data_IF_914518783872
#
_entry.id   IF_914518783872
#
_cell.length_a   1.000
_cell.length_b   1.000
_cell.length_c   1.000
_cell.angle_alpha   90.00
_cell.angle_beta   90.00
_cell.angle_gamma   90.00
#
_symmetry.space_group_name_H-M   'P 1'
#
loop_
_entity.id
_entity.type
_entity.pdbx_description
1 polymer ?
#
# COMPACT_ATOMS: atom_id res chain seq x y z
N UNK A 1 4.58 17.35 -7.97
CA UNK A 1 4.34 16.20 -6.78
C UNK A 1 3.16 16.03 -6.53
N UNK A 2 2.41 15.15 -5.98
CA UNK A 2 1.38 15.07 -5.55
C UNK A 2 1.14 16.40 -4.34
N UNK A 3 1.72 16.44 -3.43
CA UNK A 3 1.43 17.23 -2.57
C UNK A 3 1.44 19.05 -3.32
N UNK A 4 2.24 19.23 -3.98
CA UNK A 4 1.97 20.43 -4.98
C UNK A 4 0.61 20.45 -5.31
N UNK A 5 0.12 19.70 -5.99
CA UNK A 5 -1.29 19.60 -6.78
C UNK A 5 -2.30 19.85 -4.81
N UNK A 6 -2.04 18.86 -3.88
CA UNK A 6 -2.87 18.95 -3.01
C UNK A 6 -2.62 20.56 -2.59
N UNK A 7 -1.83 21.36 -2.46
CA UNK A 7 -2.20 22.28 -1.52
C UNK A 7 -2.54 23.62 -2.72
N UNK A 8 -2.14 23.26 -4.09
CA UNK A 8 -3.19 24.05 -4.81
C UNK A 8 -4.60 23.97 -5.23
N UNK A 9 -5.13 22.62 -4.87
CA UNK A 9 -6.57 22.81 -4.51
C UNK A 9 -7.22 22.85 -3.12
N UNK A 10 -6.39 22.80 -2.25
CA UNK A 10 -6.40 23.62 -0.61
C UNK A 10 -6.62 25.31 -1.34
N UNK A 11 -5.82 25.81 -1.79
CA UNK A 11 -5.97 27.48 -2.24
C UNK A 11 -7.47 27.85 -3.18
N UNK A 12 -7.58 27.14 -3.88
CA UNK A 12 -8.97 26.83 -4.71
C UNK A 12 -9.94 27.22 -3.88
N UNK A 13 -10.44 26.29 -2.34
CA UNK A 13 -11.40 26.57 -2.11
C UNK A 13 -11.30 27.71 -0.97
N UNK A 14 -10.99 28.32 -1.04
CA UNK A 14 -11.48 29.86 0.36
C UNK A 14 -12.20 30.48 0.03
N UNK A 15 -12.96 30.78 -1.09
CA UNK A 15 -14.13 31.26 -1.78
C UNK A 15 -15.20 30.58 -1.65
N UNK A 16 -16.18 30.77 -0.81
CA UNK A 16 -17.39 30.82 -0.75
C UNK A 16 -18.27 31.18 0.54
N UNK A 17 -19.14 31.85 0.13
CA UNK A 17 -20.27 32.41 0.77
C UNK A 17 -20.98 32.21 1.98
N UNK A 18 -21.05 32.97 2.52
CA UNK A 18 -21.93 32.96 3.96
C UNK A 18 -23.47 33.73 3.82
N UNK A 19 -24.38 32.35 3.34
CA UNK A 19 -25.48 32.81 3.64
C UNK A 19 -26.39 31.52 3.43
N UNK A 20 -27.49 31.86 4.96
CA UNK A 20 -28.54 30.91 4.89
C UNK A 20 -28.62 29.51 5.41
N UNK A 21 -28.11 29.86 6.83
CA UNK A 21 -29.48 28.52 7.34
C UNK A 21 -30.51 29.01 7.65
N UNK A 22 -31.08 27.85 6.91
CA UNK A 22 -32.99 27.76 7.06
C UNK A 22 -32.60 26.78 7.88
N UNK A 23 -33.47 27.36 9.44
CA UNK A 23 -34.04 26.10 10.57
C UNK A 23 -35.08 25.55 10.05
N UNK A 24 -34.91 24.02 9.87
CA UNK A 24 -35.61 22.93 9.35
C UNK A 24 -36.50 22.68 10.90
N UNK A 25 -37.84 22.28 10.60
CA UNK A 25 -38.37 22.37 11.95
C UNK A 25 -38.35 20.76 12.59
N UNK A 26 -38.53 20.90 14.00
CA UNK A 26 -38.13 20.13 15.24
C UNK A 26 -38.93 18.95 14.84
N UNK A 27 -38.74 17.50 15.09
CA UNK A 27 -39.00 16.06 14.93
C UNK A 27 -39.81 15.62 13.93
N UNK A 28 -39.26 15.81 12.72
CA UNK A 28 -39.18 14.65 11.53
C UNK A 28 -37.71 13.58 11.97
N UNK A 29 -38.22 12.08 12.60
CA UNK A 29 -37.02 11.28 12.33
C UNK A 29 -36.92 11.09 11.11
N UNK A 30 -36.04 11.78 10.54
CA UNK A 30 -35.70 11.15 9.65
C UNK A 30 -35.59 9.37 8.90
N UNK A 31 -36.18 9.28 7.91
CA UNK A 31 -35.68 7.71 7.59
C UNK A 31 -33.98 7.00 7.25
N UNK A 32 -33.90 5.57 7.38
CA UNK A 32 -32.47 5.94 7.34
C UNK A 32 -31.77 5.82 5.58
N UNK A 33 -32.89 6.07 5.13
CA UNK A 33 -33.04 5.82 3.47
C UNK A 33 -32.83 7.77 3.66
N UNK A 34 -33.14 8.45 3.88
CA UNK A 34 -33.50 9.92 4.28
C UNK A 34 -31.97 10.27 4.51
N UNK A 35 -31.92 10.03 5.51
CA UNK A 35 -30.25 10.07 6.51
C UNK A 35 -29.27 9.69 5.43
N UNK A 36 -29.12 8.62 4.87
CA UNK A 36 -28.34 8.31 3.73
C UNK A 36 -28.04 9.24 2.84
N UNK A 37 -29.17 9.79 2.16
CA UNK A 37 -29.19 11.06 0.75
C UNK A 37 -29.13 12.19 1.67
N UNK A 38 -29.16 12.44 2.40
CA UNK A 38 -28.56 14.03 3.23
C UNK A 38 -27.03 13.85 3.97
N UNK A 39 -26.60 12.86 3.74
CA UNK A 39 -25.36 13.19 3.71
C UNK A 39 -24.57 13.78 3.05
N UNK A 40 -23.78 14.67 3.08
CA UNK A 40 -23.01 15.41 1.95
C UNK A 40 -21.75 14.70 1.69
N UNK A 41 -21.86 14.23 0.51
CA UNK A 41 -19.85 13.69 0.55
C UNK A 41 -19.23 14.30 0.10
N UNK A 42 -18.89 15.28 -0.66
CA UNK A 42 -18.02 16.28 -0.48
C UNK A 42 -17.38 16.91 0.68
N UNK A 43 -18.31 17.30 1.29
CA UNK A 43 -18.26 17.61 2.62
C UNK A 43 -17.37 16.61 3.65
N UNK A 44 -17.52 15.25 3.29
CA UNK A 44 -16.67 14.26 3.91
C UNK A 44 -15.71 14.02 3.55
N UNK A 45 -15.72 14.35 2.04
CA UNK A 45 -14.23 14.00 1.40
C UNK A 45 -13.31 15.26 1.36
N UNK A 46 -13.82 16.34 1.73
CA UNK A 46 -13.08 17.74 2.38
C UNK A 46 -12.40 17.40 3.48
N UNK A 47 -13.15 16.64 4.67
CA UNK A 47 -13.07 16.66 6.49
C UNK A 47 -12.17 15.77 6.61
N UNK A 48 -12.09 14.80 5.65
CA UNK A 48 -11.21 13.49 5.74
C UNK A 48 -9.64 13.77 4.99
N UNK A 49 -9.91 14.63 3.60
CA UNK A 49 -8.87 15.42 3.12
C UNK A 49 -7.93 16.22 3.61
N UNK A 50 -8.45 17.13 5.07
CA UNK A 50 -7.99 17.82 5.61
C UNK A 50 -7.13 17.47 6.83
N UNK A 51 -7.37 16.08 7.27
CA UNK A 51 -6.77 15.73 8.01
C UNK A 51 -5.52 14.74 7.70
N UNK A 52 -5.62 14.00 6.16
CA UNK A 52 -4.70 13.61 5.87
C UNK A 52 -3.68 14.33 4.93
N UNK A 53 -3.66 15.68 5.29
CA UNK A 53 -2.60 16.63 4.56
C UNK A 53 -1.79 17.08 6.21
N UNK A 54 -2.81 17.10 7.43
CA UNK A 54 -2.48 17.08 8.47
C UNK A 54 -1.56 16.07 9.11
N UNK A 55 -1.70 14.76 8.80
CA UNK A 55 -0.90 13.63 8.91
C UNK A 55 0.09 13.81 8.18
N UNK A 56 0.26 13.87 6.94
CA UNK A 56 1.22 14.10 6.01
C UNK A 56 2.45 15.11 6.56
N UNK A 57 1.99 16.54 6.96
CA UNK A 57 2.57 17.66 7.71
C UNK A 57 3.38 16.89 8.88
N UNK A 58 2.60 16.44 10.02
CA UNK A 58 3.21 16.32 11.38
C UNK A 58 3.97 14.55 11.16
N UNK A 59 3.71 14.31 9.91
CA UNK A 59 4.95 12.85 9.52
C UNK A 59 6.01 13.60 9.01
N UNK A 60 6.60 14.72 8.09
CA UNK A 60 7.48 14.95 7.66
C UNK A 60 7.87 15.62 9.03
N UNK A 61 7.34 15.98 9.96
CA UNK A 61 7.75 17.07 11.04
C UNK A 61 8.30 15.54 12.06
N UNK A 62 8.41 14.74 11.80
CA UNK A 62 8.67 13.82 12.80
C UNK A 62 7.80 13.76 13.94
N UNK A 63 6.86 14.20 13.95
CA UNK A 63 5.75 14.54 15.12
C UNK A 63 5.08 13.27 15.16
N UNK A 64 5.08 11.99 15.39
CA UNK A 64 4.74 10.71 15.48
C UNK A 64 3.55 10.98 16.65
N UNK A 65 3.46 11.58 17.85
CA UNK A 65 2.60 11.90 18.82
C UNK A 65 1.22 12.51 17.98
N UNK A 66 1.47 13.55 17.24
CA UNK A 66 0.21 13.95 16.56
C UNK A 66 0.04 13.55 15.15
N UNK A 67 0.67 12.19 14.81
CA UNK A 67 0.31 11.59 13.50
C UNK A 67 -0.57 10.45 14.47
N UNK A 68 -0.61 9.62 15.52
CA UNK A 68 -1.24 9.06 16.10
C UNK A 68 -2.99 9.49 16.65
N UNK A 69 -2.68 11.17 17.07
CA UNK A 69 -3.91 12.13 17.46
C UNK A 69 -4.82 12.38 15.95
N UNK A 70 -4.19 12.24 15.18
CA UNK A 70 -4.95 12.70 13.92
C UNK A 70 -5.57 11.39 13.15
N UNK A 71 -4.49 10.09 13.18
CA UNK A 71 -5.12 8.87 12.94
C UNK A 71 -6.48 8.47 13.87
N UNK A 72 -6.08 8.67 14.93
CA UNK A 72 -7.36 8.85 15.81
C UNK A 72 -8.89 9.02 15.31
N UNK A 73 -8.41 10.63 15.83
CA UNK A 73 -9.68 11.64 15.20
C UNK A 73 -9.94 10.85 13.89
N UNK A 74 -9.18 10.86 13.04
CA UNK A 74 -9.57 10.44 11.55
C UNK A 74 -10.49 9.12 11.37
N UNK A 75 -10.44 8.17 12.20
CA UNK A 75 -10.58 7.02 12.50
C UNK A 75 -12.32 6.90 13.29
N UNK A 76 -12.22 7.68 14.28
CA UNK A 76 -13.40 7.82 15.10
C UNK A 76 -14.23 8.82 14.58
N UNK A 77 -14.25 9.52 13.46
CA UNK A 77 -15.29 11.11 12.68
C UNK A 77 -15.82 10.13 11.91
N UNK A 78 -17.25 10.72 11.98
CA UNK A 78 -18.39 10.42 10.95
C UNK A 78 -17.99 10.07 10.04
N UNK A 79 -17.83 11.24 9.42
CA UNK A 79 -17.38 11.28 7.74
C UNK A 79 -16.19 10.58 7.63
N UNK A 80 -14.74 9.50 8.18
CA UNK A 80 -14.21 8.89 7.84
C UNK A 80 -15.14 7.54 7.73
N UNK A 81 -15.66 6.52 8.93
CA UNK A 81 -16.50 5.95 8.73
C UNK A 81 -17.81 5.93 7.91
N UNK A 82 -18.23 7.16 7.36
CA UNK A 82 -19.17 7.40 6.07
C UNK A 82 -18.29 6.75 5.23
N UNK A 83 -17.16 6.96 4.85
CA UNK A 83 -16.41 7.13 3.17
C UNK A 83 -16.09 5.70 3.15
N UNK A 84 -15.63 5.40 4.40
CA UNK A 84 -15.27 3.43 4.20
C UNK A 84 -16.40 2.79 3.77
N UNK A 85 -18.04 2.56 4.60
CA UNK A 85 -19.13 2.34 3.95
C UNK A 85 -18.85 2.42 2.32
N UNK A 86 -18.94 3.97 1.75
CA UNK A 86 -19.40 4.52 0.57
C UNK A 86 -18.20 3.63 0.00
N UNK A 87 -17.15 3.37 -0.03
CA UNK A 87 -15.75 2.45 -0.24
C UNK A 87 -16.36 0.99 -0.71
N UNK A 88 -16.82 1.01 0.39
CA UNK A 88 -16.95 -1.18 -0.16
C UNK A 88 -18.71 -1.39 -0.61
N UNK A 89 -19.18 -0.61 -0.93
CA UNK A 89 -20.59 -0.60 -1.25
C UNK A 89 -20.19 0.43 -2.91
N UNK A 90 -19.49 0.82 -3.10
CA UNK A 90 -19.13 1.12 -4.33
C UNK A 90 -18.32 0.16 -5.08
N UNK A 91 -17.47 -0.11 -4.64
CA UNK A 91 -16.37 -1.15 -5.22
C UNK A 91 -16.74 -2.65 -6.19
N UNK A 92 -15.84 -3.31 -6.87
CA UNK A 92 -16.02 -3.99 -7.70
C UNK A 92 -16.57 -5.76 -7.25
N UNK A 93 -16.09 -5.66 -5.68
CA UNK A 93 -15.64 -6.33 -4.74
C UNK A 93 -17.48 -6.32 -3.90
N UNK A 94 -18.59 -5.28 -3.91
CA UNK A 94 -19.58 -5.00 -3.29
C UNK A 94 -20.44 -6.32 -3.37
N UNK A 95 -20.55 -7.30 -4.03
CA UNK A 95 -21.68 -8.16 -4.15
C UNK A 95 -21.09 -9.49 -3.71
N UNK A 96 -19.79 -9.27 -3.39
CA UNK A 96 -19.31 -10.32 -2.62
C UNK A 96 -19.33 -10.42 -1.02
N UNK A 97 -20.13 -11.45 -0.66
CA UNK A 97 -20.24 -11.47 1.12
C UNK A 97 -18.77 -12.43 1.17
N UNK A 98 -18.42 -12.23 2.58
CA UNK A 98 -17.74 -12.86 3.67
C UNK A 98 -18.03 -13.84 4.42
N UNK A 99 -17.64 -14.82 5.22
CA UNK A 99 -18.47 -15.48 5.91
C UNK A 99 -19.60 -15.42 6.68
N UNK A 100 -19.77 -14.45 6.74
CA UNK A 100 -21.48 -14.15 7.27
C UNK A 100 -22.58 -13.88 6.23
N UNK A 101 -22.17 -13.96 4.96
CA UNK A 101 -23.33 -13.77 3.61
C UNK A 101 -23.65 -12.19 3.53
N UNK A 102 -23.42 -11.46 4.92
CA UNK A 102 -24.12 -9.87 4.78
C UNK A 102 -23.42 -9.09 3.30
N UNK A 103 -24.01 -8.76 2.89
CA UNK A 103 -24.06 -7.37 1.98
C UNK A 103 -24.78 -5.80 2.23
N UNK A 104 -24.38 -4.99 1.72
CA UNK A 104 -24.99 -3.81 2.18
C UNK A 104 -25.62 -3.49 1.16
N UNK A 105 -26.45 -3.59 0.13
CA UNK A 105 -27.60 -3.24 -0.79
C UNK A 105 -28.73 -2.10 -0.94
N UNK A 106 -29.22 -1.85 0.47
CA UNK A 106 -29.94 -0.79 0.92
C UNK A 106 -29.16 0.26 2.07
N UNK A 107 -29.91 1.84 1.04
CA UNK A 107 -29.19 2.62 2.37
C UNK A 107 -29.23 2.48 3.53
N UNK A 108 -30.67 2.00 4.15
CA UNK A 108 -31.10 1.81 5.56
C UNK A 108 -29.74 0.63 6.28
N UNK A 109 -29.07 -0.57 5.30
CA UNK A 109 -28.07 -0.99 5.79
C UNK A 109 -26.91 -0.61 6.05
N UNK A 110 -26.68 0.41 4.99
CA UNK A 110 -25.12 1.58 5.14
C UNK A 110 -25.47 2.41 6.39
N UNK A 111 -26.66 3.03 6.40
CA UNK A 111 -26.56 4.17 7.78
C UNK A 111 -26.37 3.20 9.05
N UNK A 112 -26.66 2.13 9.12
CA UNK A 112 -26.55 0.83 10.24
C UNK A 112 -25.02 1.00 10.10
N UNK A 113 -24.66 0.53 9.16
CA UNK A 113 -22.90 -0.04 9.09
C UNK A 113 -22.27 1.32 9.58
N UNK A 114 -22.43 2.49 9.42
CA UNK A 114 -21.68 3.37 9.92
C UNK A 114 -21.37 3.48 11.36
N UNK A 115 -22.22 3.20 12.21
CA UNK A 115 -22.42 3.27 13.48
C UNK A 115 -21.99 1.84 14.28
N UNK A 116 -21.92 0.50 13.24
CA UNK A 116 -20.99 -0.24 13.45
C UNK A 116 -19.62 -0.55 13.83
N UNK A 117 -19.11 0.78 12.75
CA UNK A 117 -17.34 0.54 12.77
C UNK A 117 -17.03 1.68 13.92
N UNK A 118 -16.77 0.83 15.04
CA UNK A 118 -16.80 1.26 16.22
C UNK A 118 -14.96 0.27 16.65
N UNK A 119 -14.19 0.77 16.97
CA UNK A 119 -13.09 0.22 18.02
C UNK A 119 -13.10 -0.60 18.35
N UNK A 120 -14.02 0.02 19.76
CA UNK A 120 -14.40 -0.84 20.59
C UNK A 120 -14.90 -1.90 20.75
N UNK A 121 -15.07 -2.82 21.41
CA UNK A 121 -15.66 -4.22 21.00
C UNK A 121 -15.73 -4.60 19.24
N UNK A 122 -15.26 -4.17 18.85
CA UNK A 122 -14.51 -4.74 17.35
C UNK A 122 -13.56 -6.18 17.63
N UNK A 123 -14.41 -7.28 16.98
CA UNK A 123 -13.20 -8.62 16.32
C UNK A 123 -13.85 -8.91 15.35
N UNK A 124 -13.11 -8.77 14.33
CA UNK A 124 -12.94 -9.14 12.65
C UNK A 124 -13.69 -10.68 13.02
N UNK A 125 -14.35 -10.95 11.33
CA UNK A 125 -14.73 -12.29 11.53
C UNK A 125 -13.57 -12.94 10.50
N UNK A 126 -13.45 -14.41 10.61
CA UNK A 126 -12.25 -14.92 9.67
C UNK A 126 -12.51 -14.71 8.60
N UNK A 127 -11.91 -15.02 7.28
CA UNK A 127 -11.84 -14.83 6.08
C UNK A 127 -12.61 -15.93 5.34
N UNK A 128 -13.44 -15.69 4.49
CA UNK A 128 -13.69 -16.63 3.59
C UNK A 128 -13.00 -17.18 2.54
N UNK A 129 -12.16 -18.47 2.25
CA UNK A 129 -10.95 -18.64 1.37
C UNK A 129 -11.64 -19.22 0.15
N UNK A 130 -11.46 -18.68 -1.04
CA UNK A 130 -11.69 -19.23 -2.04
C UNK A 130 -10.65 -19.09 -3.29
N UNK A 131 -10.56 -20.15 -3.97
CA UNK A 131 -9.52 -20.76 -4.84
C UNK A 131 -9.68 -20.37 -5.92
N UNK A 132 -8.59 -19.46 -6.75
CA UNK A 132 -8.71 -18.48 -8.00
C UNK A 132 -8.26 -19.18 -9.52
N UNK A 133 -8.22 -19.44 -10.02
CA UNK A 133 -7.55 -20.37 -11.23
C UNK A 133 -5.97 -19.13 -11.62
N UNK A 134 -4.87 -19.65 -11.71
CA UNK A 134 -4.05 -19.02 -11.84
C UNK A 134 -3.81 -19.37 -13.60
N UNK A 135 -3.38 -18.68 -14.69
CA UNK A 135 -3.18 -19.04 -16.35
C UNK A 135 -2.43 -20.19 -16.50
N UNK A 136 -1.46 -20.53 -15.48
CA UNK A 136 0.03 -21.52 -15.37
C UNK A 136 -1.10 -22.82 -14.76
N UNK A 137 -2.45 -23.00 -14.98
CA UNK A 137 -3.02 -24.16 -14.14
C UNK A 137 -3.70 -24.32 -12.30
N UNK A 138 -1.79 -23.37 -12.00
CA UNK A 138 -2.02 -23.27 -10.57
C UNK A 138 -3.21 -22.45 -9.74
N UNK A 139 -3.14 -23.01 -8.48
CA UNK A 139 -4.58 -21.93 -7.92
C UNK A 139 -4.11 -20.61 -6.81
N UNK A 140 -4.79 -19.76 -7.00
CA UNK A 140 -4.37 -18.91 -5.67
C UNK A 140 -5.32 -18.70 -4.94
N UNK A 141 -4.94 -18.79 -3.28
CA UNK A 141 -5.55 -18.41 -2.46
C UNK A 141 -5.97 -16.87 -2.25
N UNK A 142 -7.63 -16.80 -2.55
CA UNK A 142 -7.97 -15.54 -1.84
C UNK A 142 -9.21 -15.38 -0.79
N UNK A 143 -8.58 -14.35 0.22
CA UNK A 143 -9.23 -14.69 1.63
C UNK A 143 -10.25 -13.07 1.85
N UNK A 144 -11.82 -13.71 1.73
CA UNK A 144 -12.62 -12.52 1.96
C UNK A 144 -13.34 -12.44 3.19
N UNK A 145 -12.71 -11.03 3.45
CA UNK A 145 -13.41 -10.35 5.07
C UNK A 145 -14.97 -10.16 4.58
N UNK A 146 -15.53 -9.94 5.69
CA UNK A 146 -16.67 -9.50 5.57
C UNK A 146 -16.80 -8.20 5.11
N UNK A 147 -18.14 -7.39 4.90
CA UNK A 147 -18.21 -6.16 4.61
C UNK A 147 -17.95 -5.22 5.88
N UNK A 148 -17.96 -5.65 7.23
CA UNK A 148 -17.76 -4.60 8.73
C UNK A 148 -16.55 -5.09 8.25
N UNK A 149 -15.02 -6.03 8.20
CA UNK A 149 -13.90 -5.88 8.24
C UNK A 149 -13.18 -5.61 7.09
N UNK A 150 -13.68 -5.21 5.87
CA UNK A 150 -13.69 -4.62 4.66
C UNK A 150 -13.77 -3.35 5.02
N UNK A 151 -14.89 -2.41 5.57
CA UNK A 151 -15.16 -1.10 5.92
C UNK A 151 -14.38 -0.82 7.16
N UNK A 152 -14.24 -1.67 7.99
CA UNK A 152 -12.77 -1.01 9.40
C UNK A 152 -11.70 -1.21 8.36
N UNK A 153 -11.09 -1.82 7.90
CA UNK A 153 -9.72 -1.65 6.97
C UNK A 153 -9.89 -0.56 5.99
N UNK A 154 -10.92 -0.89 5.44
CA UNK A 154 -10.85 0.74 4.53
C UNK A 154 -10.88 2.47 5.44
N UNK A 155 -11.44 2.54 6.50
CA UNK A 155 -11.35 3.78 7.44
C UNK A 155 -9.93 3.63 7.86
N UNK A 156 -9.09 2.82 8.39
CA UNK A 156 -7.74 2.57 8.87
C UNK A 156 -6.65 2.73 8.13
N UNK A 157 -6.98 2.58 6.55
CA UNK A 157 -6.33 2.64 5.55
C UNK A 157 -6.46 3.98 5.18
N UNK A 158 -7.05 4.74 5.51
CA UNK A 158 -7.45 6.44 4.38
C UNK A 158 -6.49 6.99 6.15
N UNK A 159 -6.58 6.28 7.04
CA UNK A 159 -5.45 7.27 8.09
C UNK A 159 -3.73 6.55 8.28
N UNK A 160 -3.68 5.03 7.56
CA UNK A 160 -2.22 5.27 7.07
C UNK A 160 -1.92 5.42 5.97
N UNK A 161 -2.72 5.61 4.14
CA UNK A 161 -2.03 5.74 3.51
C UNK A 161 -1.18 6.76 3.14
N UNK A 162 -1.81 8.12 4.00
CA UNK A 162 -0.83 9.27 3.87
C UNK A 162 0.53 9.32 4.50
N UNK A 163 0.77 8.35 5.03
CA UNK A 163 2.00 8.01 6.00
C UNK A 163 3.01 7.22 4.75
N UNK A 164 2.45 5.88 4.25
CA UNK A 164 2.64 5.65 3.25
C UNK A 164 3.60 5.83 2.17
N UNK A 165 2.34 7.14 1.57
CA UNK A 165 2.46 7.56 0.47
C UNK A 165 3.91 8.84 0.96
N UNK A 166 3.87 9.20 2.21
CA UNK A 166 4.87 9.90 2.70
C UNK A 166 6.88 9.45 2.84
N UNK A 167 6.54 7.94 3.47
CA UNK A 167 7.58 7.34 3.61
C UNK A 167 8.09 6.37 2.51
N UNK A 168 7.26 6.12 2.10
CA UNK A 168 7.74 4.86 0.79
C UNK A 168 8.92 4.94 -0.45
N UNK A 169 9.16 4.16 -0.48
CA UNK A 169 10.27 3.90 -1.69
C UNK A 169 9.57 4.96 -2.95
N UNK A 170 10.91 6.04 -3.73
CA UNK A 170 10.30 6.88 -4.69
C UNK A 170 9.73 5.75 -5.88
N UNK A 171 10.50 5.03 -6.47
CA UNK A 171 10.47 4.02 -7.39
C UNK A 171 9.72 2.83 -7.01
N UNK A 172 8.62 2.84 -5.76
CA UNK A 172 7.81 1.98 -5.84
C UNK A 172 5.97 2.24 -6.61
N UNK A 173 6.09 1.58 -7.37
CA UNK A 173 4.74 1.94 -8.49
C UNK A 173 3.33 1.12 -7.93
N UNK A 174 3.60 -0.39 -7.38
CA UNK A 174 2.35 -0.99 -7.40
C UNK A 174 1.53 -0.98 -6.20
N UNK A 175 0.20 -1.12 -6.46
CA UNK A 175 -0.81 -0.83 -4.87
C UNK A 175 -1.11 1.19 -4.81
N UNK A 176 -0.21 1.54 -5.50
CA UNK A 176 0.00 3.56 -5.10
C UNK A 176 -0.82 4.24 -5.98
N UNK A 177 -1.66 5.18 -5.81
CA UNK A 177 -2.49 5.68 -6.22
C UNK A 177 -1.80 6.68 -7.21
N UNK A 178 -2.53 6.84 -8.38
CA UNK A 178 -2.13 7.81 -9.37
C UNK A 178 -0.76 7.35 -9.86
N UNK A 179 -0.41 5.98 -9.68
CA UNK A 179 1.12 5.24 -9.98
C UNK A 179 0.47 4.15 -11.21
N UNK A 180 0.77 3.80 -12.00
CA UNK A 180 0.85 2.53 -12.52
C UNK A 180 1.62 2.30 -13.31
N UNK A 181 1.48 0.77 -14.10
CA UNK A 181 2.34 -0.20 -15.04
C UNK A 181 3.30 0.53 -16.01
N UNK A 182 2.58 1.16 -16.54
CA UNK A 182 3.65 2.33 -17.84
C UNK A 182 4.38 3.09 -16.45
N UNK A 183 4.37 3.87 -15.59
CA UNK A 183 5.28 4.78 -15.24
C UNK A 183 6.79 3.97 -14.62
N UNK A 184 6.47 3.08 -14.07
CA UNK A 184 7.50 1.65 -13.83
C UNK A 184 8.25 1.16 -15.02
N UNK A 185 7.37 1.16 -16.22
CA UNK A 185 8.40 0.87 -17.32
C UNK A 185 8.90 2.42 -17.88
N UNK A 186 8.53 3.37 -17.90
CA UNK A 186 9.36 4.59 -17.96
C UNK A 186 10.47 4.93 -17.09
N UNK A 187 10.17 4.58 -15.97
CA UNK A 187 11.72 4.62 -14.96
C UNK A 187 12.80 3.61 -15.41
N UNK A 188 12.18 2.51 -15.57
CA UNK A 188 13.30 1.57 -16.52
C UNK A 188 13.75 1.72 -17.78
N UNK A 189 12.96 2.27 -18.60
CA UNK A 189 13.75 2.96 -19.57
C UNK A 189 14.22 4.55 -19.53
N UNK A 190 14.38 5.08 -18.19
CA UNK A 190 15.23 6.10 -18.16
C UNK A 190 16.25 6.13 -17.26
N UNK A 191 16.47 4.61 -16.68
CA UNK A 191 17.99 4.69 -16.05
C UNK A 191 18.46 3.07 -16.50
N UNK A 192 17.91 2.89 -18.03
CA UNK A 192 18.61 1.66 -18.77
C UNK A 192 18.74 2.46 -20.08
N UNK A 193 18.24 3.77 -20.81
CA UNK A 193 18.30 4.01 -22.05
C UNK A 193 19.55 4.62 -22.76
N UNK A 194 20.73 4.93 -21.83
CA UNK A 194 21.72 5.99 -21.95
C UNK A 194 23.04 4.76 -22.03
N UNK A 195 23.49 5.48 -22.99
CA UNK A 195 25.12 4.39 -22.97
C UNK A 195 25.88 4.09 -22.37
N UNK A 196 26.30 5.45 -21.03
CA UNK A 196 26.67 5.42 -19.20
C UNK A 196 25.42 4.28 -18.71
N UNK A 197 24.28 3.90 -19.13
CA UNK A 197 24.07 3.41 -18.47
C UNK A 197 24.40 1.95 -17.44
N UNK A 198 23.35 1.53 -16.10
CA UNK A 198 24.19 0.03 -15.94
C UNK A 198 23.48 -0.94 -16.94
N UNK A 199 24.41 -1.55 -17.10
CA UNK A 199 24.15 -3.10 -18.20
C UNK A 199 24.15 -4.23 -17.25
N UNK A 200 23.38 -4.37 -15.91
CA UNK A 200 23.54 -5.57 -15.50
C UNK A 200 22.06 -5.43 -14.57
N UNK A 201 21.15 -6.50 -14.26
CA UNK A 201 19.89 -6.41 -13.96
C UNK A 201 19.57 -7.62 -12.99
N UNK A 202 19.34 -7.31 -11.75
CA UNK A 202 18.74 -7.91 -11.17
C UNK A 202 17.21 -7.71 -11.19
N UNK A 203 16.52 -9.43 -11.88
CA UNK A 203 14.89 -9.51 -11.77
C UNK A 203 14.79 -10.12 -10.19
N UNK A 204 13.60 -9.66 -9.73
CA UNK A 204 13.58 -10.06 -8.50
C UNK A 204 12.33 -10.59 -8.22
N UNK A 205 11.83 -11.69 -7.74
CA UNK A 205 10.19 -11.78 -7.77
C UNK A 205 10.80 -12.45 -6.14
N UNK A 206 9.92 -12.31 -5.13
CA UNK A 206 9.43 -12.81 -3.60
C UNK A 206 8.45 -13.89 -3.56
N UNK A 207 8.88 -15.24 -3.07
CA UNK A 207 8.29 -15.88 -3.02
C UNK A 207 6.79 -16.19 -2.24
N UNK A 208 5.56 -15.75 -2.71
CA UNK A 208 4.56 -15.82 -1.76
C UNK A 208 4.33 -14.67 -1.03
N UNK A 209 4.65 -13.11 -1.29
CA UNK A 209 4.86 -12.31 -0.76
C UNK A 209 4.16 -12.09 0.27
N UNK A 210 2.25 -12.09 -0.08
CA UNK A 210 1.37 -11.77 0.92
C UNK A 210 1.40 -13.02 2.59
N UNK A 211 2.10 -13.72 1.76
CA UNK A 211 0.87 -15.17 2.62
C UNK A 211 2.17 -15.62 3.64
N UNK A 212 3.60 -14.56 3.46
CA UNK A 212 5.05 -14.71 4.25
C UNK A 212 5.52 -13.85 5.27
N UNK A 213 4.83 -12.41 4.84
CA UNK A 213 5.12 -11.30 6.06
C UNK A 213 5.05 -11.55 7.21
N UNK A 214 5.85 -11.25 8.30
CA UNK A 214 5.82 -11.60 9.61
C UNK A 214 5.19 -10.77 10.37
N UNK A 215 4.21 -11.42 11.33
CA UNK A 215 3.01 -10.64 11.83
C UNK A 215 4.12 -9.60 13.02
N UNK A 216 5.03 -10.35 12.92
CA UNK A 216 5.66 -9.35 14.65
C UNK A 216 6.48 -8.19 13.99
N UNK A 217 6.39 -8.84 12.69
CA UNK A 217 7.19 -7.25 11.98
C UNK A 217 6.22 -6.27 11.77
N UNK A 218 5.32 -6.41 11.35
CA UNK A 218 4.50 -5.76 11.08
C UNK A 218 3.63 -5.37 11.91
N UNK A 219 3.24 -5.54 12.99
CA UNK A 219 3.46 -5.18 14.57
C UNK A 219 4.27 -4.06 15.29
N UNK A 220 5.45 -4.33 14.78
CA UNK A 220 6.33 -3.83 15.28
C UNK A 220 6.72 -2.37 14.49
N UNK A 221 6.10 -2.72 13.36
CA UNK A 221 6.89 -1.06 12.29
C UNK A 221 5.73 -0.62 11.66
N UNK A 222 4.41 -1.05 11.66
CA UNK A 222 3.22 -0.72 11.10
C UNK A 222 2.84 0.63 11.85
N UNK A 223 2.49 2.00 11.09
CA UNK A 223 2.18 3.18 12.62
C UNK A 223 0.43 2.90 12.12
N UNK A 224 0.08 2.06 12.81
CA UNK A 224 -1.38 2.21 13.34
C UNK A 224 -1.68 1.73 14.68
N UNK A 225 -3.05 1.15 15.21
CA UNK A 225 -3.49 0.63 16.04
C UNK A 225 -2.74 -0.84 15.76
N UNK A 226 -1.96 -1.19 16.80
CA UNK A 226 -1.44 -2.60 17.26
C UNK A 226 -2.27 -3.34 17.44
N UNK A 227 -3.54 -2.77 18.17
CA UNK A 227 -4.53 -4.03 18.29
C UNK A 227 -5.52 -4.20 17.51
N UNK A 228 -6.31 -3.78 16.56
CA UNK A 228 -6.73 -3.98 15.19
C UNK A 228 -6.01 -4.18 14.71
N UNK A 229 -4.89 -4.17 14.24
CA UNK A 229 -3.74 -4.83 13.44
C UNK A 229 -3.74 -6.18 13.53
N UNK A 230 -3.04 -6.83 14.81
CA UNK A 230 -3.45 -7.99 15.44
C UNK A 230 -4.35 -8.71 14.81
N UNK A 231 -5.46 -8.18 15.38
CA UNK A 231 -6.84 -8.74 14.94
C UNK A 231 -7.13 -9.52 13.81
N UNK A 232 -6.61 -8.22 12.73
CA UNK A 232 -6.96 -8.84 11.73
C UNK A 232 -5.89 -10.12 10.82
N UNK A 233 -4.63 -9.99 11.44
CA UNK A 233 -3.65 -10.85 11.17
C UNK A 233 -3.60 -12.28 11.84
N UNK A 234 -4.73 -11.88 13.09
CA UNK A 234 -4.80 -13.39 13.50
C UNK A 234 -6.43 -14.12 13.24
N UNK A 235 -7.40 -13.19 12.38
CA UNK A 235 -8.17 -13.64 12.32
C UNK A 235 -9.02 -14.80 11.75
N UNK A 236 -7.91 -16.14 10.99
CA UNK A 236 -7.95 -16.83 10.46
C UNK A 236 -8.92 -16.61 9.29
N UNK A 237 -9.14 -18.24 8.65
CA UNK A 237 -10.21 -18.55 7.25
C UNK A 237 -10.53 -19.46 7.25
N UNK A 238 -11.67 -19.37 6.76
CA UNK A 238 -12.55 -20.45 6.54
C UNK A 238 -12.08 -21.52 5.22
N UNK A 239 -12.24 -22.03 5.15
CA UNK A 239 -11.85 -23.00 4.03
C UNK A 239 -12.40 -24.47 3.83
N UNK A 240 -13.92 -25.05 3.48
CA UNK A 240 -14.56 -25.81 3.19
C UNK A 240 -15.40 -26.27 4.67
N UNK A 241 -15.98 -25.40 5.09
CA UNK A 241 -16.25 -25.53 6.42
C UNK A 241 -15.26 -25.43 7.16
N UNK A 242 -14.00 -25.45 7.08
CA UNK A 242 -13.13 -25.78 8.50
C UNK A 242 -12.63 -24.28 8.81
N UNK A 243 -12.56 -24.06 10.19
CA UNK A 243 -11.43 -22.82 10.63
C UNK A 243 -10.31 -23.34 10.71
N UNK A 244 -9.03 -22.15 9.85
CA UNK A 244 -7.54 -22.52 10.09
C UNK A 244 -7.22 -21.06 10.59
N UNK A 245 -5.97 -21.40 11.51
CA UNK A 245 -5.38 -20.20 12.42
C UNK A 245 -4.62 -19.35 10.78
N UNK A 246 -4.31 -18.55 11.29
CA UNK A 246 -3.53 -17.37 10.11
C UNK A 246 -2.15 -17.08 10.97
N UNK A 247 -0.50 -17.70 10.59
CA UNK A 247 0.15 -17.20 11.82
C UNK A 247 1.17 -16.43 11.37
N UNK A 248 1.23 -16.25 9.86
CA UNK A 248 1.94 -14.96 8.95
C UNK A 248 1.23 -14.50 8.00
N UNK A 249 1.55 -13.51 6.84
CA UNK A 249 0.94 -13.21 6.02
C UNK A 249 -0.13 -12.17 6.32
N UNK A 250 -0.53 -11.93 5.31
CA UNK A 250 -2.13 -10.31 5.17
C UNK A 250 -2.67 -11.00 4.37
N UNK A 251 -3.80 -11.08 5.02
CA UNK A 251 -5.16 -11.51 3.72
C UNK A 251 -4.73 -10.83 2.48
N UNK A 252 -4.70 -12.05 1.09
CA UNK A 252 -4.75 -11.27 0.05
C UNK A 252 -6.57 -11.26 -0.18
N UNK A 253 -6.86 -10.17 -0.62
CA UNK A 253 -8.00 -9.79 -0.96
C UNK A 253 -8.69 -8.55 0.32
N UNK A 254 -7.66 -8.55 1.11
CA UNK A 254 -7.94 -7.38 2.31
C UNK A 254 -7.40 -6.11 1.53
N UNK A 255 -8.66 -4.86 1.97
CA UNK A 255 -8.66 -3.54 1.52
C UNK A 255 -6.86 -3.00 1.89
N UNK A 256 -6.46 -3.15 3.23
CA UNK A 256 -5.26 -2.81 3.70
C UNK A 256 -3.98 -3.54 3.54
N UNK A 257 -4.22 -5.03 2.66
CA UNK A 257 -3.09 -5.77 2.70
C UNK A 257 -2.28 -5.38 1.63
N UNK A 258 -2.42 -4.73 0.14
CA UNK A 258 -1.70 -3.93 -0.51
C UNK A 258 -0.94 -2.80 0.04
N UNK A 259 -1.34 -2.07 0.88
CA UNK A 259 -0.54 -0.78 1.58
C UNK A 259 0.59 -1.93 2.71
N UNK A 260 0.12 -2.32 3.27
CA UNK A 260 0.73 -3.28 4.22
C UNK A 260 2.19 -3.87 3.80
N UNK A 261 1.69 -4.64 2.78
CA UNK A 261 2.82 -4.88 1.80
C UNK A 261 4.27 -4.32 1.31
N UNK A 262 3.63 -3.20 0.45
CA UNK A 262 4.08 -1.90 0.40
C UNK A 262 5.00 -1.64 1.20
N UNK A 263 4.87 -1.38 2.44
CA UNK A 263 5.38 -0.29 3.89
C UNK A 263 6.43 -1.57 4.53
N UNK A 264 6.13 -2.91 3.87
CA UNK A 264 7.05 -3.84 4.46
C UNK A 264 8.15 -4.33 3.59
N UNK A 265 8.14 -3.72 2.35
CA UNK A 265 9.26 -3.54 1.26
C UNK A 265 9.68 -1.88 1.26
N UNK A 266 9.06 -1.26 1.56
CA UNK A 266 10.03 0.17 1.94
C UNK A 266 10.91 0.75 2.29
N UNK A 267 12.38 1.44 2.26
CA UNK A 267 13.29 1.65 2.16
C UNK A 267 14.21 0.59 2.06
N UNK A 268 14.10 -0.61 0.80
CA UNK A 268 14.79 -1.33 -0.09
C UNK A 268 15.54 -0.75 -0.98
N UNK A 269 14.57 0.27 -1.65
CA UNK A 269 15.21 1.09 -2.46
C UNK A 269 16.97 2.13 -1.84
N UNK A 270 16.45 2.92 -0.65
CA UNK A 270 17.62 3.26 -0.17
C UNK A 270 18.94 2.13 0.38
N UNK A 271 18.21 0.96 0.84
CA UNK A 271 19.25 0.06 1.25
C UNK A 271 20.27 -0.39 -0.05
N UNK A 272 19.72 -0.77 -1.59
CA UNK A 272 20.30 -1.18 -2.59
C UNK A 272 21.04 0.55 -2.93
N UNK A 273 21.01 1.40 -2.98
CA UNK A 273 21.40 2.45 -3.55
C UNK A 273 22.51 3.41 -2.50
N UNK A 274 22.68 3.01 -1.61
CA UNK A 274 23.77 3.34 -0.09
C UNK A 274 24.23 1.75 -0.13
N UNK A 275 24.22 0.17 -1.00
CA UNK A 275 25.37 -0.37 -0.68
C UNK A 275 26.81 -0.38 -1.03
N UNK A 276 26.66 0.50 -1.90
CA UNK A 276 28.26 0.67 -2.83
C UNK A 276 28.28 1.56 -2.68
N UNK A 277 29.33 2.75 -2.30
CA UNK A 277 29.95 4.04 -2.11
C UNK A 277 30.48 4.14 -3.26
N UNK A 278 30.55 5.82 -3.81
CA UNK A 278 31.20 6.38 -4.80
C UNK A 278 32.81 6.43 -4.81
N UNK A 279 33.45 5.46 -5.34
CA UNK A 279 35.25 5.71 -5.36
C UNK A 279 35.70 6.64 -6.22
N UNK A 280 36.65 6.39 -5.91
CA UNK A 280 37.78 7.33 -6.65
C UNK A 280 38.46 5.79 -7.73
N UNK A 281 38.96 6.32 -9.35
CA UNK A 281 39.36 5.23 -10.08
C UNK A 281 40.96 6.39 -10.63
N UNK A 282 41.95 6.11 -10.66
CA UNK A 282 43.12 6.46 -11.65
C UNK A 282 42.18 6.87 -12.78
N UNK A 283 42.42 8.04 -13.52
CA UNK A 283 41.91 8.41 -15.17
C UNK A 283 43.27 7.95 -15.88
N UNK A 284 42.75 7.68 -17.29
CA UNK A 284 43.44 7.26 -17.85
C UNK A 284 44.77 8.43 -18.71
N UNK A 285 44.75 9.06 -17.89
CA UNK A 285 45.41 11.14 -18.21
C UNK A 285 46.77 10.54 -16.71
N UNK A 286 47.62 11.22 -16.89
CA UNK A 286 48.90 11.07 -16.16
C UNK A 286 48.43 11.64 -14.83
N UNK A 287 47.50 12.69 -14.43
CA UNK A 287 47.51 13.05 -12.80
C UNK A 287 45.73 12.90 -12.41
N UNK A 288 45.40 12.31 -13.21
CA UNK A 288 43.84 12.61 -12.85
C UNK A 288 43.18 11.25 -11.99
N UNK A 289 42.10 11.42 -11.46
CA UNK A 289 41.07 10.73 -10.67
C UNK A 289 39.71 10.54 -11.08
N UNK A 290 38.99 9.77 -11.57
CA UNK A 290 38.07 10.02 -11.75
C UNK A 290 36.90 9.11 -11.15
N UNK A 291 35.57 10.19 -10.68
CA UNK A 291 35.09 9.86 -9.31
C UNK A 291 34.10 8.72 -9.83
N UNK A 292 33.55 7.31 -9.83
CA UNK A 292 32.95 6.61 -9.98
C UNK A 292 31.80 6.46 -9.34
N UNK A 293 30.50 6.44 -10.14
CA UNK A 293 29.06 6.55 -9.08
C UNK A 293 28.47 5.25 -9.45
N UNK A 294 28.48 4.22 -8.46
CA UNK A 294 27.72 2.60 -8.54
C UNK A 294 26.48 2.58 -9.28
N UNK A 295 26.15 3.76 -9.87
CA UNK A 295 24.48 3.77 -10.54
C UNK A 295 24.00 2.43 -10.23
N UNK A 296 23.42 1.96 -9.35
CA UNK A 296 22.42 1.34 -8.64
C UNK A 296 20.96 1.93 -9.00
N UNK A 297 20.54 1.44 -8.97
CA UNK A 297 19.04 1.72 -9.16
C UNK A 297 17.92 0.53 -8.39
N UNK A 298 17.00 0.64 -8.36
CA UNK A 298 15.73 0.20 -8.03
C UNK A 298 14.48 0.78 -8.38
N UNK A 299 13.46 -0.24 -9.47
CA UNK A 299 12.22 0.00 -9.84
C UNK A 299 11.55 -1.02 -9.24
N UNK A 300 10.17 -0.76 -8.21
CA UNK A 300 9.24 -1.75 -8.03
C UNK A 300 8.13 -1.74 -8.32
N UNK A 301 7.49 -2.71 -8.63
CA UNK A 301 5.72 -2.74 -8.91
C UNK A 301 5.35 -3.64 -7.71
N UNK A 302 4.93 -3.47 -6.64
CA UNK A 302 4.72 -4.79 -5.64
C UNK A 302 5.52 -5.33 -4.86
N UNK A 303 5.72 -6.99 -5.24
CA UNK A 303 6.26 -7.61 -5.03
C UNK A 303 7.61 -8.27 -6.15
N UNK A 304 7.18 -7.48 -7.22
CA UNK A 304 7.94 -7.54 -8.61
C UNK A 304 9.26 -6.51 -8.45
N UNK A 305 10.14 -6.93 -8.46
CA UNK A 305 11.26 -4.94 -8.66
C UNK A 305 12.41 -5.79 -10.01
N UNK A 306 13.66 -4.74 -10.39
CA UNK A 306 14.68 -4.66 -10.48
C UNK A 306 15.22 -3.98 -10.00
N UNK A 307 16.44 -4.29 -9.62
CA UNK A 307 17.59 -3.74 -9.44
C UNK A 307 18.59 -3.61 -10.70
N UNK A 308 19.34 -2.63 -11.02
CA UNK A 308 20.45 -2.47 -11.70
C UNK A 308 21.98 -1.79 -11.28
N UNK A 309 23.04 -2.33 -11.75
CA UNK A 309 24.26 -2.18 -11.28
C UNK A 309 25.23 -2.18 -12.88
N UNK A 310 26.31 -1.65 -12.46
CA UNK A 310 27.26 -1.54 -13.49
C UNK A 310 28.05 -2.99 -13.63
N UNK A 311 28.31 -3.59 -12.82
CA UNK A 311 28.78 -5.07 -13.12
C UNK A 311 28.34 -6.18 -12.14
N UNK A 312 28.41 -7.46 -12.70
CA UNK A 312 27.41 -8.72 -12.49
C UNK A 312 27.85 -8.91 -10.66
N UNK A 313 29.25 -8.41 -10.42
CA UNK A 313 29.74 -9.04 -9.14
C UNK A 313 29.26 -8.40 -7.98
N UNK A 314 29.12 -6.99 -8.80
CA UNK A 314 28.21 -5.94 -7.52
C UNK A 314 27.35 -6.60 -6.99
N UNK A 315 26.22 -7.38 -7.91
CA UNK A 315 24.70 -8.13 -7.56
C UNK A 315 25.06 -9.04 -6.89
N UNK A 316 26.08 -9.87 -7.08
CA UNK A 316 26.44 -10.82 -6.55
C UNK A 316 26.53 -10.90 -5.36
N UNK A 317 27.39 -10.55 -5.04
CA UNK A 317 28.37 -10.11 -4.13
C UNK A 317 27.77 -8.84 -3.37
N UNK A 318 26.91 -8.38 -3.32
CA UNK A 318 27.08 -6.95 -2.38
C UNK A 318 25.62 -7.15 -2.57
N UNK A 319 24.42 -7.16 -3.22
CA UNK A 319 23.03 -6.43 -3.42
C UNK A 319 22.07 -6.99 -3.48
N UNK A 320 22.70 -8.85 -3.69
CA UNK A 320 21.61 -10.11 -3.78
C UNK A 320 21.60 -10.39 -2.24
N UNK A 321 23.04 -10.57 -1.32
CA UNK A 321 23.11 -10.92 0.24
C UNK A 321 22.36 -10.02 0.80
N UNK A 322 22.27 -8.29 0.68
CA UNK A 322 21.68 -7.51 1.42
C UNK A 322 20.30 -7.13 1.24
N UNK A 323 19.88 -7.78 -0.43
CA UNK A 323 18.35 -8.17 -0.58
C UNK A 323 17.65 -9.27 0.93
N UNK A 324 18.60 -10.65 0.16
CA UNK A 324 17.95 -11.58 1.10
C UNK A 324 18.13 -11.32 2.91
N UNK A 325 18.96 -10.83 3.69
CA UNK A 325 19.19 -10.24 4.58
C UNK A 325 17.59 -9.59 5.06
N UNK A 326 17.23 -8.29 3.98
CA UNK A 326 16.42 -7.82 4.47
C UNK A 326 15.19 -8.31 3.99
N UNK A 327 14.88 -9.41 3.09
CA UNK A 327 13.64 -10.02 3.57
C UNK A 327 13.51 -10.90 4.78
N UNK A 328 14.77 -11.81 4.83
CA UNK A 328 14.51 -12.23 6.18
C UNK A 328 14.26 -12.37 7.14
N UNK A 329 14.75 -10.74 7.74
CA UNK A 329 14.04 -10.12 8.80
C UNK A 329 12.30 -9.37 8.72
N UNK A 330 12.08 -9.14 7.98
CA UNK A 330 10.24 -9.31 7.49
C UNK A 330 9.70 -10.95 7.32
N UNK A 331 10.32 -12.14 7.38
CA UNK A 331 9.72 -13.38 6.89
C UNK A 331 9.63 -13.98 5.91
N UNK A 332 10.21 -13.11 4.52
CA UNK A 332 10.24 -12.94 3.00
C UNK A 332 11.12 -13.72 2.63
N UNK A 333 11.52 -14.29 1.71
CA UNK A 333 12.12 -15.07 1.04
C UNK A 333 12.21 -14.71 -0.86
N UNK A 334 13.51 -14.60 -1.21
CA UNK A 334 13.41 -14.54 -2.79
C UNK A 334 12.67 -15.85 -3.52
N UNK A 335 12.28 -16.13 -4.96
CA UNK A 335 12.15 -17.15 -5.61
C UNK A 335 13.23 -17.16 -6.17
N UNK A 336 14.06 -18.62 -6.07
CA UNK A 336 15.30 -18.94 -6.35
C UNK A 336 14.77 -18.94 -8.57
N UNK A 337 13.98 -19.45 -8.36
CA UNK A 337 13.37 -19.81 -9.67
C UNK A 337 13.17 -18.81 -10.49
N UNK A 338 12.80 -17.35 -9.99
CA UNK A 338 12.45 -16.46 -10.43
C UNK A 338 13.63 -15.16 -10.84
N UNK A 339 14.29 -15.32 -9.65
CA UNK A 339 15.55 -14.09 -9.42
C UNK A 339 16.30 -14.71 -10.35
N UNK A 340 16.69 -13.85 -11.32
CA UNK A 340 17.81 -13.69 -12.55
C UNK A 340 18.51 -12.57 -12.45
N UNK A 341 20.06 -12.60 -12.77
CA UNK A 341 21.14 -11.63 -13.27
C UNK A 341 20.89 -11.68 -14.59
N UNK A 342 20.81 -10.41 -15.67
CA UNK A 342 20.02 -10.41 -17.17
C UNK A 342 21.27 -9.51 -17.20
N UNK A 343 22.34 -9.33 -17.98
CA UNK A 343 22.75 -8.70 -19.27
C UNK A 343 21.50 -7.88 -20.11
N UNK A 344 21.71 -6.37 -20.27
CA UNK A 344 20.76 -5.72 -20.75
C UNK A 344 20.78 -5.90 -22.44
N UNK A 345 21.80 -6.87 -23.11
CA UNK A 345 21.89 -6.78 -24.49
C UNK A 345 21.21 -8.47 -24.62
N UNK A 346 20.64 -9.08 -23.97
CA UNK A 346 20.10 -10.70 -23.46
C UNK A 346 18.50 -10.08 -23.23
N UNK A 347 18.49 -8.80 -22.99
CA UNK A 347 16.89 -8.36 -22.75
C UNK A 347 16.24 -8.74 -21.56
N UNK A 348 15.25 -8.51 -20.80
CA UNK A 348 14.42 -9.23 -19.68
C UNK A 348 13.24 -8.56 -19.51
N UNK A 349 12.03 -9.80 -18.99
CA UNK A 349 10.62 -9.37 -18.74
C UNK A 349 10.18 -8.18 -17.92
N UNK A 350 10.02 -7.52 -17.52
CA UNK A 350 9.23 -6.67 -16.66
C UNK A 350 7.67 -6.14 -16.74
N UNK A 351 6.98 -6.16 -15.65
CA UNK A 351 5.39 -6.20 -15.93
C UNK A 351 4.66 -7.21 -17.47
N UNK A 352 5.39 -7.68 -17.93
CA UNK A 352 4.94 -8.36 -19.20
C UNK A 352 5.16 -7.43 -20.31
N UNK A 353 6.13 -6.85 -20.42
CA UNK A 353 7.09 -5.87 -21.39
C UNK A 353 8.32 -6.57 -21.23
N UNK A 354 9.43 -7.26 -22.89
CA UNK A 354 10.09 -6.79 -22.66
C UNK A 354 10.83 -5.82 -22.97
N UNK A 355 12.22 -5.70 -22.20
CA UNK A 355 13.32 -4.34 -21.95
C UNK A 355 14.40 -4.78 -22.58
N UNK A 356 14.68 -4.24 -23.23
CA UNK A 356 16.44 -4.62 -24.40
C UNK A 356 17.17 -3.00 -24.65
#
# INVERSE_FOLDING_TARGET
>A
TLYNKLIELLKKGKQMDKSKEKCAPENMVLSDTERWKNIDRHKAEDYVRKLQARIVKAQREGRHGKVKSLQWLLTHSFYGRYLAVVRVTTNKGKNTAGVDHVRWSSDAAKVKAIDTLKRRGYQPMPLRRVEIPKKNGKKRPLGIPTMKDRAMQALYLMALDPIAETTGDQHSYGFRKYRSCQDAITQCHDVLSRDVAPKWILEGDIKGCFDHISHEWLLNNIPMDKEVLRKWLKSGYVFNGSLFPTEEGTPQGGIISPTLANMTLDGLQSLVQNAVKPYWKPADTEYGRIRIKPKINLVRYADDFIVTAKDKETIENVILPLIRQFMAERGLVLSEEKTKITHISEGFDFLGFNIR
#
